data_IF_030134936089
#
_entry.id   IF_030134936089
#
_cell.length_a   1.000
_cell.length_b   1.000
_cell.length_c   1.000
_cell.angle_alpha   90.00
_cell.angle_beta   90.00
_cell.angle_gamma   90.00
#
_symmetry.space_group_name_H-M   'P 1'
#
loop_
_entity.id
_entity.type
_entity.pdbx_description
1 polymer ?
#
# COMPACT_ATOMS: atom_id res chain seq x y z
N UNK A 1 -7.58 -6.96 25.98
CA UNK A 1 -6.44 -6.71 27.07
C UNK A 1 -5.94 -4.84 25.98
N UNK A 2 -5.98 -3.52 27.47
CA UNK A 2 -5.27 -2.95 26.94
C UNK A 2 -3.48 -2.70 26.87
N UNK A 3 -2.99 -2.99 25.79
CA UNK A 3 -1.55 -2.70 25.39
C UNK A 3 -1.17 -1.28 26.47
N UNK A 4 -0.64 -1.65 27.91
CA UNK A 4 0.06 -0.61 27.97
C UNK A 4 1.74 0.10 27.48
N UNK A 5 1.19 0.65 26.72
CA UNK A 5 2.22 1.73 26.03
C UNK A 5 3.34 2.57 26.48
N UNK A 6 4.40 2.51 25.98
CA UNK A 6 5.36 3.04 26.83
C UNK A 6 5.40 4.92 26.32
N UNK A 7 5.07 5.98 26.70
CA UNK A 7 5.21 7.53 26.81
C UNK A 7 6.35 7.59 26.04
N UNK A 8 6.27 8.48 24.71
CA UNK A 8 6.96 9.08 23.87
C UNK A 8 7.29 10.65 24.31
N UNK A 9 8.32 11.53 25.03
CA UNK A 9 8.05 13.07 24.11
C UNK A 9 8.43 13.34 22.84
N UNK A 10 7.61 14.86 22.53
CA UNK A 10 8.54 15.23 20.92
C UNK A 10 9.58 15.22 21.01
N UNK A 11 10.52 15.73 21.97
CA UNK A 11 11.86 15.76 22.21
C UNK A 11 12.87 14.54 22.11
N UNK A 12 12.12 13.53 22.81
CA UNK A 12 12.97 12.11 22.49
C UNK A 12 12.63 11.45 20.85
N UNK A 13 11.84 12.04 20.79
CA UNK A 13 11.05 11.02 19.32
C UNK A 13 12.45 11.34 18.53
N UNK A 14 12.44 13.16 18.47
CA UNK A 14 13.07 13.91 17.58
C UNK A 14 14.48 13.65 17.52
N UNK A 15 15.04 13.18 18.92
CA UNK A 15 16.23 12.81 19.35
C UNK A 15 16.61 11.39 18.41
N UNK A 16 15.63 10.71 18.59
CA UNK A 16 15.96 9.08 18.23
C UNK A 16 15.65 9.57 16.88
N UNK A 17 14.95 9.98 16.02
CA UNK A 17 14.77 10.07 14.50
C UNK A 17 16.10 10.61 14.16
N UNK A 18 16.62 11.58 14.58
CA UNK A 18 18.33 12.01 14.97
C UNK A 18 19.17 11.35 14.67
N UNK A 19 18.98 10.34 16.14
CA UNK A 19 20.15 9.39 15.83
C UNK A 19 20.04 8.05 14.83
N UNK A 20 18.89 7.98 14.87
CA UNK A 20 18.54 7.04 12.84
C UNK A 20 19.42 7.31 11.83
N UNK A 21 19.21 8.90 11.80
CA UNK A 21 19.11 9.07 10.46
C UNK A 21 21.30 9.01 10.05
N UNK A 22 21.36 9.16 11.21
CA UNK A 22 23.17 9.12 11.39
C UNK A 22 23.05 7.28 11.19
N UNK A 23 22.46 6.62 11.90
CA UNK A 23 22.49 5.41 11.75
C UNK A 23 22.70 4.78 10.27
N UNK A 24 21.30 5.11 9.72
CA UNK A 24 20.93 4.88 7.88
C UNK A 24 22.50 5.43 7.17
N UNK A 25 22.98 6.49 7.44
CA UNK A 25 23.83 7.38 6.55
C UNK A 25 24.72 6.07 6.32
N UNK A 26 25.53 5.82 7.92
CA UNK A 26 26.99 4.97 8.12
C UNK A 26 26.99 3.66 8.63
N UNK A 27 25.95 3.61 9.29
CA UNK A 27 25.83 2.15 10.04
C UNK A 27 27.09 2.04 10.97
N UNK A 28 27.66 3.31 11.77
CA UNK A 28 28.58 3.98 12.56
C UNK A 28 28.37 4.85 13.42
N UNK A 29 27.54 5.64 13.11
CA UNK A 29 27.09 6.66 14.25
C UNK A 29 25.42 6.28 14.69
N UNK A 30 25.40 6.79 15.58
CA UNK A 30 23.86 7.12 16.12
C UNK A 30 23.43 5.08 16.19
N UNK A 31 22.31 5.17 16.31
CA UNK A 31 21.41 3.98 16.74
C UNK A 31 20.21 3.46 16.14
N UNK A 32 20.19 2.43 15.26
CA UNK A 32 18.92 1.94 14.29
C UNK A 32 17.19 2.48 15.80
N UNK A 33 16.65 2.52 14.79
CA UNK A 33 15.11 3.39 15.50
C UNK A 33 14.92 1.92 15.99
N UNK A 34 14.60 1.91 17.43
CA UNK A 34 13.27 0.73 18.14
C UNK A 34 12.35 1.86 18.99
N UNK A 35 11.10 1.71 18.63
CA UNK A 35 9.86 2.79 19.21
C UNK A 35 8.61 1.41 19.38
N UNK A 36 9.10 -0.04 19.46
CA UNK A 36 8.32 -0.79 19.96
C UNK A 36 7.80 -1.00 21.09
N UNK A 37 6.11 -1.10 21.08
CA UNK A 37 5.71 -0.83 22.42
C UNK A 37 5.44 1.19 22.66
N UNK A 38 5.83 1.88 21.57
CA UNK A 38 5.69 3.22 22.18
C UNK A 38 4.58 3.52 22.16
N UNK A 39 3.77 4.57 22.34
CA UNK A 39 2.78 5.75 22.34
C UNK A 39 3.11 6.63 21.24
N UNK A 40 2.74 6.74 20.15
CA UNK A 40 3.25 7.81 19.20
C UNK A 40 2.14 8.20 18.56
N UNK A 41 0.72 8.48 19.47
CA UNK A 41 -0.51 9.04 19.07
C UNK A 41 -0.52 10.27 18.96
N UNK A 42 -1.07 11.05 17.79
CA UNK A 42 -1.21 12.10 17.51
C UNK A 42 0.41 12.95 17.06
N UNK A 43 1.83 11.79 16.60
CA UNK A 43 2.91 12.85 16.51
C UNK A 43 2.82 13.04 15.32
N UNK A 44 3.81 13.94 14.90
CA UNK A 44 4.13 14.66 13.58
C UNK A 44 5.16 14.10 13.17
N UNK A 45 5.37 12.93 11.82
CA UNK A 45 6.53 11.91 11.78
C UNK A 45 6.48 12.74 9.79
N UNK A 46 5.57 13.74 9.38
CA UNK A 46 5.41 14.08 8.11
C UNK A 46 7.02 13.75 7.05
N UNK A 47 7.26 12.77 6.23
CA UNK A 47 8.26 12.26 5.68
C UNK A 47 9.56 11.89 6.49
N UNK A 48 8.87 11.16 7.81
CA UNK A 48 10.12 10.62 8.59
C UNK A 48 10.88 9.60 8.05
N UNK A 49 12.11 9.47 7.83
CA UNK A 49 13.05 7.99 7.28
C UNK A 49 13.06 7.19 8.23
N UNK A 50 12.57 5.94 8.25
CA UNK A 50 12.47 4.95 8.82
C UNK A 50 12.52 3.66 8.13
N UNK A 51 13.79 4.05 7.85
CA UNK A 51 14.23 3.17 7.18
C UNK A 51 14.83 2.01 7.93
N UNK A 52 14.29 0.73 7.74
CA UNK A 52 15.18 -0.52 8.70
C UNK A 52 14.28 -0.71 10.06
N UNK A 53 13.73 0.68 10.66
CA UNK A 53 13.38 0.98 11.76
C UNK A 53 12.20 -0.25 12.43
N UNK A 54 12.08 -0.56 13.46
CA UNK A 54 11.49 -1.71 14.49
C UNK A 54 10.60 -1.00 15.36
N UNK A 55 8.95 -1.26 15.15
CA UNK A 55 8.48 -0.36 15.62
C UNK A 55 7.09 -1.58 16.07
N UNK A 56 7.48 -2.46 16.56
CA UNK A 56 6.34 -3.82 16.84
C UNK A 56 5.40 -3.27 17.68
N UNK A 57 4.26 -3.66 17.52
CA UNK A 57 3.23 -3.55 18.92
C UNK A 57 3.21 -1.78 19.15
N UNK A 58 3.63 -1.16 18.55
CA UNK A 58 3.45 -0.12 18.62
C UNK A 58 2.05 1.31 18.36
N UNK A 59 1.74 2.34 19.07
CA UNK A 59 0.48 3.01 18.67
C UNK A 59 0.84 4.22 18.08
N UNK A 60 0.14 4.25 16.65
CA UNK A 60 0.21 5.21 15.77
C UNK A 60 -0.98 5.95 15.10
N UNK A 61 -2.02 5.98 16.14
CA UNK A 61 -3.21 6.88 16.68
C UNK A 61 -3.40 8.10 16.12
N UNK A 62 -4.31 8.22 14.99
CA UNK A 62 -4.14 9.77 14.75
C UNK A 62 -2.84 10.35 14.26
N UNK A 63 -1.61 9.76 14.52
CA UNK A 63 -0.51 10.37 13.73
C UNK A 63 -0.36 10.89 12.39
N UNK A 64 0.07 11.69 12.21
CA UNK A 64 0.59 12.21 10.54
C UNK A 64 2.47 11.50 10.24
N UNK A 65 2.25 10.32 9.26
CA UNK A 65 3.29 10.16 8.83
C UNK A 65 2.99 10.04 7.34
N UNK A 66 2.52 11.23 6.40
CA UNK A 66 2.50 11.48 5.19
C UNK A 66 3.71 11.66 4.51
N UNK A 67 3.85 10.92 3.75
CA UNK A 67 5.53 10.67 3.02
C UNK A 67 6.89 9.95 3.70
N UNK A 68 6.12 9.48 4.75
CA UNK A 68 7.35 8.57 5.35
C UNK A 68 7.68 7.62 4.22
N UNK A 69 9.40 7.33 4.80
CA UNK A 69 9.60 5.93 4.06
C UNK A 69 10.08 5.06 4.69
N UNK A 70 9.48 4.25 5.55
CA UNK A 70 9.29 3.01 6.10
C UNK A 70 9.63 1.11 5.34
N UNK A 71 10.59 1.47 4.47
CA UNK A 71 10.99 0.37 3.43
C UNK A 71 11.96 -0.18 4.54
N UNK A 72 11.48 -1.66 4.54
CA UNK A 72 12.47 -2.48 4.98
C UNK A 72 12.06 -2.84 6.79
N UNK A 73 10.95 -1.72 7.57
CA UNK A 73 11.04 -1.86 9.03
C UNK A 73 10.17 -2.57 9.17
N UNK A 74 10.11 -3.14 10.40
CA UNK A 74 9.14 -3.84 11.10
C UNK A 74 8.29 -3.36 11.96
N UNK A 75 7.05 -3.26 11.36
CA UNK A 75 5.45 -2.43 11.65
C UNK A 75 4.58 -3.39 12.29
N UNK A 76 5.08 -4.52 12.58
CA UNK A 76 3.81 -5.49 13.10
C UNK A 76 3.19 -5.36 14.26
N UNK A 77 1.93 -5.74 14.32
CA UNK A 77 0.87 -5.49 15.31
C UNK A 77 0.46 -3.89 15.68
N UNK A 78 1.38 -3.59 14.78
CA UNK A 78 0.85 -1.78 15.41
C UNK A 78 -0.53 -1.39 14.93
N UNK A 79 -0.83 -0.37 15.77
CA UNK A 79 -2.58 0.43 15.33
C UNK A 79 -1.86 1.78 14.90
N UNK A 80 -2.34 2.09 13.72
CA UNK A 80 -2.66 2.98 12.64
C UNK A 80 -3.78 3.80 12.58
N UNK A 81 -4.76 3.47 13.55
CA UNK A 81 -6.43 3.96 13.45
C UNK A 81 -6.22 5.69 13.59
N UNK A 82 -6.76 6.31 12.69
CA UNK A 82 -7.10 7.69 12.04
C UNK A 82 -6.13 8.09 11.53
N UNK A 83 -4.24 7.50 11.34
CA UNK A 83 -3.55 7.78 11.25
C UNK A 83 -3.50 8.67 9.67
N UNK A 84 -2.60 9.18 9.13
CA UNK A 84 -2.82 9.71 8.31
C UNK A 84 -1.33 8.99 7.54
N UNK A 85 -1.10 8.32 6.83
CA UNK A 85 -0.18 7.62 5.79
C UNK A 85 0.13 7.76 4.12
N UNK A 86 -0.48 8.79 4.22
CA UNK A 86 -1.13 9.30 2.69
C UNK A 86 0.68 9.75 1.78
N UNK A 87 0.75 8.82 0.49
CA UNK A 87 1.97 8.73 -0.12
C UNK A 87 3.36 8.51 0.45
N UNK A 88 3.56 7.57 1.49
CA UNK A 88 4.31 6.79 2.11
C UNK A 88 4.77 5.51 1.12
N UNK A 89 5.95 5.08 1.81
CA UNK A 89 6.73 4.14 0.83
C UNK A 89 7.44 3.14 2.11
N UNK A 90 6.06 2.08 1.98
CA UNK A 90 6.52 1.12 2.63
C UNK A 90 7.13 -0.36 1.73
N UNK A 91 7.84 -0.36 1.32
CA UNK A 91 8.80 -1.33 0.47
C UNK A 91 9.15 -2.35 1.00
N UNK A 92 9.25 -3.52 0.98
CA UNK A 92 9.63 -4.69 1.85
C UNK A 92 9.47 -4.93 3.67
N UNK A 93 8.76 -4.02 4.01
CA UNK A 93 8.33 -3.94 5.40
C UNK A 93 7.51 -5.00 5.88
N UNK A 94 7.30 -5.21 7.02
CA UNK A 94 6.45 -5.92 7.59
C UNK A 94 5.27 -5.26 8.59
N UNK A 95 3.87 -4.92 7.93
CA UNK A 95 2.45 -4.51 9.15
C UNK A 95 1.63 -5.49 8.92
N UNK A 96 2.03 -6.72 9.28
CA UNK A 96 1.50 -7.92 9.88
C UNK A 96 0.46 -7.78 11.13
N UNK A 97 -0.79 -7.85 11.49
CA UNK A 97 -1.78 -7.90 12.08
C UNK A 97 -2.29 -6.51 12.41
N UNK A 98 -1.72 -5.77 11.59
CA UNK A 98 -1.81 -4.26 12.08
C UNK A 98 -3.43 -3.55 11.62
N UNK A 99 -3.91 -2.19 12.79
CA UNK A 99 -4.73 -1.74 12.82
C UNK A 99 -4.92 -0.51 12.02
N UNK A 100 -5.49 -0.40 10.73
CA UNK A 100 -5.34 0.24 9.96
C UNK A 100 -7.10 1.21 9.54
N UNK A 101 -7.68 0.59 10.64
CA UNK A 101 -9.01 1.56 10.65
C UNK A 101 -9.32 3.25 10.86
N UNK A 102 -10.00 3.68 9.35
CA UNK A 102 -10.05 5.03 9.22
C UNK A 102 -9.06 5.57 8.70
N UNK A 103 -7.45 4.70 8.79
CA UNK A 103 -6.54 5.04 8.33
C UNK A 103 -6.53 5.81 6.31
N UNK A 104 -5.71 7.13 6.72
CA UNK A 104 -5.54 7.53 5.14
C UNK A 104 -4.13 6.66 4.27
N UNK A 105 -4.41 5.85 3.64
CA UNK A 105 -2.74 5.58 3.16
C UNK A 105 -2.52 5.64 1.47
N UNK A 106 -3.36 6.44 0.99
CA UNK A 106 -3.85 6.92 -0.53
C UNK A 106 -2.00 7.43 -1.21
N UNK A 107 -2.43 6.62 -2.37
CA UNK A 107 -0.97 6.47 -3.26
C UNK A 107 0.66 6.18 -2.70
N UNK A 108 0.32 5.50 -1.64
CA UNK A 108 1.07 4.72 -1.05
C UNK A 108 1.76 3.20 -1.61
N UNK A 109 3.06 3.10 -1.70
CA UNK A 109 3.69 2.19 -2.26
C UNK A 109 4.26 1.48 -1.28
N UNK A 110 2.98 -0.30 -1.42
CA UNK A 110 3.30 -1.28 -0.51
C UNK A 110 3.83 -2.35 -1.04
N UNK A 111 4.72 -2.26 -1.97
CA UNK A 111 5.44 -3.07 -3.00
C UNK A 111 6.54 -3.94 -2.01
N UNK A 112 6.27 -6.05 -2.23
CA UNK A 112 6.54 -6.53 -1.23
C UNK A 112 6.58 -6.61 0.11
N UNK A 113 5.61 -6.16 0.52
CA UNK A 113 5.33 -5.61 1.95
C UNK A 113 4.17 -7.19 2.48
N UNK A 114 4.22 -7.38 4.15
CA UNK A 114 3.63 -8.45 4.32
C UNK A 114 2.30 -7.31 5.11
N UNK A 115 0.92 -7.43 4.42
CA UNK A 115 -0.22 -6.85 4.60
C UNK A 115 -1.21 -8.00 5.82
N UNK A 116 -0.68 -9.41 5.68
CA UNK A 116 -1.50 -10.35 6.24
C UNK A 116 -2.39 -9.93 7.32
N UNK A 117 -3.81 -10.69 8.13
CA UNK A 117 -4.27 -10.13 8.68
C UNK A 117 -4.82 -8.58 9.14
N UNK A 118 -4.24 -8.03 8.20
CA UNK A 118 -3.93 -6.47 8.51
C UNK A 118 -5.70 -6.07 8.42
N UNK A 119 -6.17 -5.02 9.19
CA UNK A 119 -7.34 -4.26 9.69
C UNK A 119 -7.38 -3.06 8.63
N UNK A 120 -8.58 -2.93 7.54
CA UNK A 120 -8.35 -1.51 6.75
C UNK A 120 -10.03 -1.77 6.52
N UNK A 121 -10.50 -1.49 7.81
CA UNK A 121 -12.27 -0.86 7.90
C UNK A 121 -12.15 1.01 8.09
N UNK A 122 -13.13 0.91 6.75
CA UNK A 122 -12.85 2.07 6.42
C UNK A 122 -11.66 3.01 5.73
N UNK A 123 -10.67 2.50 5.89
CA UNK A 123 -9.50 2.76 5.20
C UNK A 123 -9.51 3.22 3.88
N UNK A 124 -8.63 5.22 3.31
CA UNK A 124 -8.86 5.27 2.26
C UNK A 124 -7.44 4.79 1.45
N UNK A 125 -7.34 3.36 0.64
CA UNK A 125 -6.21 3.24 -0.07
C UNK A 125 -6.63 3.47 -1.66
N UNK A 126 -7.04 4.91 -1.89
CA UNK A 126 -7.04 5.40 -3.33
C UNK A 126 -5.80 5.42 -3.92
N UNK A 127 -5.63 4.84 -5.02
CA UNK A 127 -4.06 5.07 -5.90
C UNK A 127 -2.76 3.67 -5.05
N UNK A 128 -3.22 3.37 -4.16
CA UNK A 128 -2.36 2.54 -3.66
C UNK A 128 -1.49 1.11 -4.72
N UNK A 129 -0.39 1.10 -4.63
CA UNK A 129 0.74 0.62 -5.98
C UNK A 129 0.66 -0.64 -4.45
N UNK A 130 0.46 -2.04 -5.08
CA UNK A 130 0.01 -3.20 -4.31
C UNK A 130 1.37 -4.53 -4.81
N UNK A 131 1.94 -4.13 -5.87
CA UNK A 131 2.91 -5.12 -6.68
C UNK A 131 3.56 -6.00 -5.94
N UNK A 132 3.61 -7.50 -5.32
CA UNK A 132 3.84 -8.43 -4.31
C UNK A 132 3.35 -8.18 -2.79
N UNK A 133 2.61 -7.29 -2.78
CA UNK A 133 2.44 -7.47 -1.41
C UNK A 133 1.24 -8.68 -1.16
N UNK A 134 1.02 -8.85 0.61
CA UNK A 134 0.09 -9.69 1.11
C UNK A 134 -0.60 -9.26 1.66
N UNK A 135 -2.01 -9.61 1.28
CA UNK A 135 -2.88 -9.95 2.09
C UNK A 135 -3.86 -10.81 2.91
N UNK A 136 -3.57 -11.85 2.80
CA UNK A 136 -4.04 -13.01 3.34
C UNK A 136 -4.51 -12.64 4.24
N UNK A 137 -5.88 -13.01 4.59
CA UNK A 137 -7.22 -12.57 5.79
C UNK A 137 -6.81 -11.40 6.47
N UNK A 138 -6.34 -10.49 5.20
CA UNK A 138 -7.03 -9.23 5.92
C UNK A 138 -8.19 -8.58 5.04
N UNK A 139 -8.41 -7.69 6.23
CA UNK A 139 -10.28 -6.99 6.39
C UNK A 139 -10.12 -6.04 4.91
N UNK A 140 -9.97 -5.80 4.30
CA UNK A 140 -10.00 -4.98 3.40
C UNK A 140 -11.94 -4.82 2.93
N UNK A 141 -12.22 -3.38 3.13
CA UNK A 141 -13.56 -2.91 3.04
C UNK A 141 -13.84 -2.42 1.85
N UNK A 142 -14.56 -2.56 0.93
CA UNK A 142 -14.52 -1.40 0.32
C UNK A 142 -13.93 -0.51 -0.66
N UNK A 143 -13.05 -0.20 -0.47
CA UNK A 143 -11.70 0.82 -0.73
C UNK A 143 -10.81 0.61 -1.40
N UNK A 144 -10.40 -1.39 -1.57
CA UNK A 144 -9.39 -2.19 -2.26
C UNK A 144 -10.25 -3.12 -2.25
N UNK A 145 -10.24 -4.28 -3.24
CA UNK A 145 -10.56 -5.15 -3.79
C UNK A 145 -9.71 -6.25 -4.38
N UNK A 146 -8.78 -7.19 -3.76
CA UNK A 146 -7.71 -8.00 -4.66
C UNK A 146 -8.92 -9.35 -5.17
N UNK A 147 -8.01 -9.66 -6.31
CA UNK A 147 -8.49 -10.39 -7.43
C UNK A 147 -7.23 -11.18 -7.31
N UNK A 148 -7.16 -12.37 -6.76
CA UNK A 148 -6.68 -13.81 -7.06
C UNK A 148 -7.18 -14.69 -8.05
N UNK A 149 -6.12 -15.41 -8.43
CA UNK A 149 -6.50 -16.69 -9.44
C UNK A 149 -6.71 -15.91 -11.27
N UNK A 150 -7.08 -14.83 -11.33
CA UNK A 150 -6.74 -14.59 -12.66
C UNK A 150 -5.43 -14.71 -13.59
N UNK A 151 -4.86 -14.76 -14.50
CA UNK A 151 -3.61 -14.85 -15.04
C UNK A 151 -2.43 -13.59 -14.83
N UNK A 152 -3.35 -12.30 -14.07
CA UNK A 152 -2.55 -11.60 -13.54
C UNK A 152 -3.53 -11.18 -12.11
N UNK A 153 -2.46 -10.82 -11.37
CA UNK A 153 -3.35 -10.50 -9.65
C UNK A 153 -3.92 -8.89 -9.66
N UNK A 154 -5.20 -8.63 -9.96
CA UNK A 154 -6.06 -7.47 -9.77
C UNK A 154 -5.85 -7.00 -8.86
N UNK A 155 -5.88 -5.70 -8.55
CA UNK A 155 -6.33 -4.85 -7.49
C UNK A 155 -7.16 -3.40 -7.70
N UNK A 156 -8.14 -3.69 -7.47
CA UNK A 156 -8.92 -2.16 -7.60
C UNK A 156 -9.12 -1.60 -6.32
N UNK A 157 -9.00 -0.53 -6.59
CA UNK A 157 -8.99 0.83 -5.70
C UNK A 157 -10.09 2.01 -5.95
N UNK A 158 -11.54 2.13 -5.33
CA UNK A 158 -12.38 3.15 -5.13
C UNK A 158 -13.01 3.00 -5.93
N UNK A 159 -13.04 1.87 -6.78
CA UNK A 159 -13.56 2.13 -8.65
C UNK A 159 -13.02 2.53 -9.24
N UNK A 160 -11.95 3.52 -9.20
CA UNK A 160 -11.35 4.49 -10.24
C UNK A 160 -9.61 4.23 -10.52
N UNK A 161 -9.15 3.08 -9.98
CA UNK A 161 -7.56 2.83 -10.10
C UNK A 161 -8.08 1.39 -10.69
N UNK A 162 -7.01 0.76 -10.72
CA UNK A 162 -6.90 -0.98 -11.04
C UNK A 162 -5.32 -0.84 -11.21
N UNK A 163 -4.91 -1.86 -10.98
CA UNK A 163 -3.52 -2.69 -11.05
C UNK A 163 -3.20 -3.72 -11.61
N UNK A 164 -2.92 -4.11 -12.48
CA UNK A 164 -3.16 -5.52 -13.49
C UNK A 164 -1.21 -6.12 -13.02
N UNK A 165 -1.23 -6.93 -12.50
CA UNK A 165 0.36 -7.24 -12.33
C UNK A 165 1.08 -6.53 -11.92
N UNK A 166 1.99 -5.63 -12.71
CA UNK A 166 3.23 -4.63 -12.03
C UNK A 166 2.43 -3.10 -13.05
N UNK A 167 1.27 -3.32 -13.71
CA UNK A 167 1.15 -2.38 -14.88
C UNK A 167 -0.31 -1.15 -13.65
N UNK A 168 -0.35 0.05 -13.49
CA UNK A 168 -1.24 0.72 -12.54
C UNK A 168 -1.38 1.80 -13.03
N UNK A 169 -2.81 1.78 -13.84
CA UNK A 169 -3.39 2.72 -14.06
C UNK A 169 -4.83 3.21 -13.72
N UNK A 170 -5.58 4.45 -13.92
CA UNK A 170 -6.98 4.35 -13.89
C UNK A 170 -7.85 3.65 -14.47
N UNK A 171 -9.10 3.40 -14.18
CA UNK A 171 -9.88 2.46 -14.71
C UNK A 171 -10.64 2.82 -16.27
N UNK A 172 -10.27 4.29 -16.28
CA UNK A 172 -10.30 5.24 -17.18
C UNK A 172 -9.32 4.77 -18.38
N UNK A 173 -8.05 4.88 -18.38
CA UNK A 173 -7.19 4.49 -19.07
C UNK A 173 -7.06 3.34 -19.47
N UNK A 174 -7.38 2.16 -18.58
CA UNK A 174 -7.30 0.86 -18.53
C UNK A 174 -8.87 0.32 -20.10
N UNK A 175 -9.69 1.58 -19.98
CA UNK A 175 -10.46 1.53 -20.87
C UNK A 175 -10.29 2.49 -22.45
N UNK A 176 -9.27 2.95 -22.49
CA UNK A 176 -9.10 3.58 -23.38
C UNK A 176 -7.71 3.11 -24.61
N UNK A 177 -6.54 2.30 -23.65
CA UNK A 177 -5.59 2.08 -24.09
C UNK A 177 -5.76 1.07 -25.89
N UNK A 178 -4.68 2.05 -26.49
CA UNK A 178 -4.56 1.12 -27.85
C UNK A 178 -4.12 -0.50 -27.95
N UNK A 179 -4.29 -1.32 -28.42
CA UNK A 179 -3.54 -2.62 -29.27
C UNK A 179 -2.16 -2.86 -28.80
N UNK A 180 -1.47 -1.54 -29.10
CA UNK A 180 -0.23 -1.49 -28.98
C UNK A 180 0.43 -1.45 -28.01
N UNK A 181 -0.44 -0.26 -26.64
CA UNK A 181 0.12 -0.05 -25.44
C UNK A 181 -0.13 -1.55 -24.75
N UNK A 182 -1.19 -1.93 -25.01
CA UNK A 182 -1.44 -3.49 -23.91
C UNK A 182 -0.63 -4.39 -24.58
N UNK A 183 -0.14 -4.14 -26.14
CA UNK A 183 1.14 -5.04 -26.12
C UNK A 183 2.38 -5.01 -25.62
N UNK A 184 3.02 -3.74 -25.34
CA UNK A 184 3.88 -3.62 -24.52
C UNK A 184 4.32 -3.78 -23.22
N UNK A 185 3.07 -4.04 -22.69
CA UNK A 185 2.95 -4.37 -21.06
C UNK A 185 3.33 -5.96 -21.02
N UNK A 186 2.79 -6.75 -21.76
CA UNK A 186 3.73 -8.61 -21.70
C UNK A 186 2.78 -9.24 -22.65
N UNK A 187 3.26 -8.48 -24.02
CA UNK A 187 2.89 -8.96 -25.04
C UNK A 187 1.73 -9.30 -25.84
N UNK A 188 1.52 -10.94 -26.44
CA UNK A 188 0.71 -11.75 -26.92
C UNK A 188 -0.21 -11.81 -25.56
N UNK A 189 0.14 -12.11 -24.66
CA UNK A 189 -0.48 -12.44 -23.11
C UNK A 189 -1.39 -11.79 -22.88
N UNK A 190 -0.86 -10.21 -22.56
CA UNK A 190 -1.93 -9.22 -22.30
C UNK A 190 -2.52 -9.31 -23.07
N UNK A 191 -2.70 -9.13 -24.43
CA UNK A 191 -3.94 -8.90 -25.51
C UNK A 191 -5.12 -10.07 -25.28
N UNK A 192 -4.01 -11.26 -24.86
CA UNK A 192 -5.43 -12.47 -24.48
C UNK A 192 -6.41 -12.26 -23.60
N UNK A 193 -5.52 -11.62 -22.31
CA UNK A 193 -6.03 -11.22 -21.22
C UNK A 193 -6.92 -10.29 -21.10
N UNK A 194 -7.02 -9.54 -21.80
CA UNK A 194 -7.46 -8.00 -22.03
C UNK A 194 -8.91 -8.01 -21.83
N UNK A 195 -9.76 -8.41 -22.78
CA UNK A 195 -11.17 -8.70 -23.19
C UNK A 195 -11.66 -9.43 -21.62
N UNK A 196 -10.82 -10.12 -20.93
CA UNK A 196 -11.37 -10.56 -19.19
C UNK A 196 -11.29 -9.64 -18.55
N UNK A 197 -10.05 -8.75 -18.47
CA UNK A 197 -9.68 -7.61 -17.97
C UNK A 197 -11.10 -6.85 -17.86
N UNK A 198 -11.31 -6.31 -19.05
CA UNK A 198 -12.54 -5.21 -19.63
C UNK A 198 -14.12 -6.14 -18.36
N UNK A 199 -14.18 -7.06 -18.86
CA UNK A 199 -15.69 -7.70 -18.02
C UNK A 199 -15.43 -7.33 -16.48
N UNK A 200 -14.22 -7.81 -15.97
CA UNK A 200 -14.08 -7.87 -14.56
C UNK A 200 -13.97 -6.19 -13.82
N UNK A 201 -13.88 -5.43 -14.98
CA UNK A 201 -13.62 -3.80 -14.18
C UNK A 201 -15.15 -3.56 -14.43
N UNK A 202 -16.03 -4.24 -15.38
CA UNK A 202 -17.63 -3.81 -15.59
C UNK A 202 -18.48 -4.45 -14.40
N UNK A 203 -17.42 -5.59 -14.04
CA UNK A 203 -18.08 -6.60 -12.55
C UNK A 203 -18.23 -5.36 -11.60
N UNK A 204 -16.70 -4.72 -11.24
CA UNK A 204 -16.40 -4.19 -9.83
C UNK A 204 -16.76 -2.81 -9.67
N UNK A 205 -16.79 -1.65 -10.91
CA UNK A 205 -16.42 -0.45 -11.35
C UNK A 205 -17.47 0.13 -12.33
N UNK A 206 -18.53 -0.70 -12.56
CA UNK A 206 -19.67 -0.36 -13.68
C UNK A 206 -19.23 -0.35 -15.41
N UNK A 207 -20.50 -0.97 -15.63
CA UNK A 207 -19.52 -0.56 -17.09
C UNK A 207 -19.69 0.53 -17.75
N UNK A 208 -18.55 0.64 -18.66
CA UNK A 208 -17.94 1.90 -19.32
C UNK A 208 -17.67 1.19 -20.90
N UNK A 209 -16.71 2.25 -21.66
CA UNK A 209 -15.97 2.24 -22.90
C UNK A 209 -14.94 1.22 -22.62
N UNK A 210 -15.34 0.30 -23.65
CA UNK A 210 -13.76 -0.34 -24.13
C UNK A 210 -13.43 0.24 -26.08
N UNK A 211 -12.24 -0.23 -26.01
CA UNK A 211 -11.30 0.03 -26.93
C UNK A 211 -11.68 -1.08 -28.27
N UNK A 212 -12.48 -0.07 -29.48
CA UNK A 212 -13.00 -0.81 -31.15
C UNK A 212 -12.30 -2.14 -31.12
N UNK A 213 -10.85 -2.08 -31.11
CA UNK A 213 -10.13 -3.35 -31.45
C UNK A 213 -10.47 -4.51 -30.75
N UNK A 214 -10.86 -4.19 -29.47
CA UNK A 214 -11.73 -5.48 -28.37
C UNK A 214 -12.70 -5.62 -28.99
N UNK A 215 -13.01 -7.28 -29.84
CA UNK A 215 -14.30 -7.82 -30.14
C UNK A 215 -14.21 -7.99 -31.55
N UNK A 216 -12.88 -7.66 -32.21
CA UNK A 216 -12.77 -8.19 -33.96
C UNK A 216 -11.88 -9.42 -33.48
N UNK A 217 -12.92 -10.27 -33.78
CA UNK A 217 -12.03 -11.70 -34.18
C UNK A 217 -11.15 -11.21 -35.03
N UNK A 218 -9.60 -11.87 -34.30
CA UNK A 218 -8.70 -12.01 -35.17
C UNK A 218 -9.02 -12.66 -36.81
N UNK A 219 -8.62 -12.10 -37.88
CA UNK A 219 -8.52 -12.27 -39.21
C UNK A 219 -7.38 -13.45 -39.21
N UNK A 220 -7.28 -14.32 -38.92
CA UNK A 220 -5.80 -15.66 -38.91
C UNK A 220 -5.20 -15.18 -40.16
#
# INVERSE_FOLDING_TARGET
MKHQYNPITKEELKAKLQSHSCWVQDNATGERLDLSMFDLSNMDLRGAYLLEAVAEDACFDGANLSGAVASFANMSGSSFKNANLSNSIFKFSDFSDCDFKNAKIENSILWYSDFNRAQFKNAKMNGVKTSGAKFEEAILYQSLIIIQGERYRIAISDKSFAQVGCEHHSVSEWRSFEKNEIFLMDGRAALKFYPRLLDILDFYTGKGPRPDWVGEVAND
#
